data_IF_478281711475
#
_entry.id   IF_478281711475
#
_cell.length_a   1.000
_cell.length_b   1.000
_cell.length_c   1.000
_cell.angle_alpha   90.00
_cell.angle_beta   90.00
_cell.angle_gamma   90.00
#
_symmetry.space_group_name_H-M   'P 1'
#
loop_
_entity.id
_entity.type
_entity.pdbx_description
1 polymer ?
#
# COMPACT_ATOMS: atom_id res chain seq x y z
N UNK A 1 -25.20 -5.25 -17.26
CA UNK A 1 -23.84 -5.13 -17.21
C UNK A 1 -23.27 -5.23 -15.51
N UNK A 2 -22.54 -6.27 -14.91
CA UNK A 2 -21.74 -5.84 -14.00
C UNK A 2 -21.29 -4.99 -13.59
N UNK A 3 -20.63 -4.29 -12.19
CA UNK A 3 -20.07 -2.95 -12.01
C UNK A 3 -18.76 -3.26 -11.10
N UNK A 4 -17.21 -2.34 -11.57
CA UNK A 4 -16.55 -2.79 -10.61
C UNK A 4 -16.34 -1.36 -10.30
N UNK A 5 -16.33 -0.97 -8.99
CA UNK A 5 -16.41 0.06 -8.03
C UNK A 5 -14.36 0.08 -7.46
N UNK A 6 -13.47 1.45 -8.15
CA UNK A 6 -12.13 0.77 -7.45
C UNK A 6 -12.08 2.00 -6.54
N UNK A 7 -11.83 1.73 -4.95
CA UNK A 7 -11.49 3.35 -4.17
C UNK A 7 -9.93 3.27 -4.09
N UNK A 8 -9.35 4.19 -4.12
CA UNK A 8 -8.71 4.46 -3.59
C UNK A 8 -8.01 4.66 -2.30
N UNK A 9 -7.81 4.13 -1.20
CA UNK A 9 -7.68 4.94 0.28
C UNK A 9 -6.70 6.59 -0.10
N UNK A 10 -6.87 7.33 1.00
CA UNK A 10 -5.44 8.36 1.02
C UNK A 10 -4.93 7.71 2.13
N UNK A 11 -3.70 7.79 1.81
CA UNK A 11 -2.14 7.54 2.93
C UNK A 11 -1.18 8.53 2.63
N UNK A 12 -1.27 9.14 3.17
CA UNK A 12 0.57 9.98 3.01
C UNK A 12 1.42 10.09 2.57
N UNK A 13 1.91 8.54 2.89
CA UNK A 13 3.23 8.09 2.49
C UNK A 13 3.36 8.22 1.02
N UNK A 14 2.43 7.55 0.24
CA UNK A 14 1.92 7.87 -1.10
C UNK A 14 1.07 8.75 -2.02
N UNK A 15 1.29 9.57 -1.26
CA UNK A 15 0.35 10.83 -2.10
C UNK A 15 0.46 10.97 -3.47
N UNK A 16 1.56 10.82 -3.75
CA UNK A 16 2.11 11.85 -4.72
C UNK A 16 1.94 10.73 -6.15
N UNK A 17 2.29 9.34 -5.42
CA UNK A 17 2.23 8.26 -6.23
C UNK A 17 0.67 8.12 -7.14
N UNK A 18 0.62 7.34 -8.01
CA UNK A 18 0.35 6.50 -9.06
C UNK A 18 0.48 5.29 -9.34
N UNK A 19 -1.38 4.33 -8.77
CA UNK A 19 -1.39 2.98 -8.61
C UNK A 19 -1.76 2.71 -9.79
N UNK A 20 -0.98 1.49 -10.91
CA UNK A 20 -1.39 0.34 -12.07
C UNK A 20 -1.68 -0.24 -11.84
N UNK A 21 -3.20 -0.38 -12.58
CA UNK A 21 -4.08 -1.62 -12.22
C UNK A 21 -4.39 -2.71 -13.43
N UNK A 22 -4.13 -3.59 -12.93
CA UNK A 22 -3.80 -4.78 -14.29
C UNK A 22 -5.14 -6.15 -14.14
N UNK A 23 -5.84 -6.26 -15.02
CA UNK A 23 -6.82 -7.35 -15.22
C UNK A 23 -6.54 -8.73 -16.00
N UNK A 24 -6.01 -9.43 -15.13
CA UNK A 24 -5.79 -10.85 -16.38
C UNK A 24 -4.50 -10.33 -16.63
N UNK A 25 -3.85 -9.88 -15.66
CA UNK A 25 -2.09 -9.40 -15.86
C UNK A 25 -1.93 -8.22 -17.13
N UNK A 26 -3.22 -7.86 -17.74
CA UNK A 26 -2.79 -6.40 -18.77
C UNK A 26 -3.20 -5.35 -18.23
N UNK A 27 -2.72 -4.43 -18.07
CA UNK A 27 -2.70 -2.85 -17.79
C UNK A 27 -4.01 -2.23 -18.05
N UNK A 28 -4.97 -1.84 -17.22
CA UNK A 28 -6.27 -1.38 -17.58
C UNK A 28 -6.53 0.30 -17.07
N UNK A 29 -6.31 0.22 -16.46
CA UNK A 29 -6.65 2.12 -15.93
C UNK A 29 -5.23 2.27 -14.84
N UNK A 30 -5.11 3.11 -14.17
CA UNK A 30 -4.31 4.27 -13.27
C UNK A 30 -5.37 4.38 -12.40
N UNK A 31 -4.83 4.72 -11.05
CA UNK A 31 -5.77 5.23 -10.54
C UNK A 31 -4.70 6.36 -9.15
N UNK A 32 -5.55 7.17 -9.05
CA UNK A 32 -4.82 8.63 -8.17
C UNK A 32 -4.80 8.59 -6.62
N UNK A 33 -4.14 9.03 -6.17
CA UNK A 33 -4.44 9.35 -4.28
C UNK A 33 -6.00 9.78 -4.21
N UNK A 34 -6.92 9.15 -3.44
CA UNK A 34 -8.36 9.35 -2.74
C UNK A 34 -9.33 9.54 -4.06
N UNK A 35 -8.62 8.76 -5.37
CA UNK A 35 -9.96 8.84 -6.27
C UNK A 35 -10.62 7.49 -6.36
N UNK A 36 -12.05 7.36 -7.25
CA UNK A 36 -12.73 6.27 -7.08
C UNK A 36 -13.24 6.34 -8.44
N UNK A 37 -13.07 5.03 -9.34
CA UNK A 37 -13.27 5.09 -10.96
C UNK A 37 -14.29 3.66 -10.61
N UNK A 38 -15.23 3.88 -11.60
CA UNK A 38 -16.21 3.02 -12.00
C UNK A 38 -16.20 2.05 -13.93
N UNK A 39 -16.30 0.98 -13.63
CA UNK A 39 -16.15 0.18 -15.13
C UNK A 39 -17.40 -0.45 -14.90
N UNK A 40 -17.68 -0.82 -16.32
CA UNK A 40 -18.77 -2.01 -16.49
C UNK A 40 -18.12 -3.02 -17.21
N UNK A 41 -18.32 -3.94 -16.54
CA UNK A 41 -17.43 -5.27 -16.96
C UNK A 41 -18.35 -6.73 -17.38
N UNK A 42 -18.05 -7.22 -18.64
CA UNK A 42 -18.56 -8.58 -18.71
C UNK A 42 -18.97 -9.57 -17.18
N UNK A 43 -19.38 -10.24 -17.67
CA UNK A 43 -19.62 -11.55 -16.93
C UNK A 43 -18.63 -12.25 -17.02
N UNK A 44 -17.85 -12.88 -15.44
CA UNK A 44 -16.84 -14.17 -16.20
C UNK A 44 -16.08 -13.46 -14.66
N UNK A 45 -14.54 -14.23 -14.54
CA UNK A 45 -14.04 -14.36 -13.90
C UNK A 45 -12.68 -13.60 -14.29
N UNK A 46 -12.23 -12.95 -12.90
CA UNK A 46 -11.28 -11.98 -13.32
C UNK A 46 -9.91 -12.00 -12.13
N UNK A 47 -9.10 -11.96 -12.65
CA UNK A 47 -7.30 -11.48 -11.46
C UNK A 47 -7.41 -10.05 -11.38
N UNK A 48 -7.56 -9.20 -10.46
CA UNK A 48 -7.20 -7.54 -10.33
C UNK A 48 -5.59 -7.83 -9.50
N UNK A 49 -5.00 -7.06 -9.92
CA UNK A 49 -3.46 -6.84 -9.51
C UNK A 49 -3.63 -5.46 -9.66
N UNK A 50 -2.70 -4.62 -8.43
CA UNK A 50 -2.27 -3.43 -8.22
C UNK A 50 -0.77 -3.44 -8.45
N UNK A 51 -0.18 -2.36 -8.82
CA UNK A 51 1.39 -2.51 -8.73
C UNK A 51 1.64 -0.51 -8.80
N UNK A 52 2.65 -0.41 -8.09
CA UNK A 52 3.06 0.95 -7.65
C UNK A 52 4.82 0.65 -7.68
N UNK A 53 5.37 1.55 -8.83
CA UNK A 53 7.09 1.38 -8.91
C UNK A 53 7.35 -0.20 -9.20
N UNK A 54 8.20 -0.79 -8.35
CA UNK A 54 8.85 -2.04 -8.43
C UNK A 54 7.65 -3.41 -7.39
N UNK A 55 6.75 -2.66 -7.11
CA UNK A 55 6.09 -3.43 -5.55
C UNK A 55 4.43 -3.72 -6.05
N UNK A 56 3.93 -4.43 -5.51
CA UNK A 56 2.23 -4.64 -5.81
C UNK A 56 1.72 -5.32 -4.64
N UNK A 57 0.63 -5.83 -5.49
CA UNK A 57 -0.38 -6.97 -4.32
C UNK A 57 -0.49 -8.09 -4.85
N UNK A 58 -0.90 -8.56 -4.00
CA UNK A 58 -1.64 -9.79 -4.22
C UNK A 58 -2.83 -10.03 -4.50
N UNK A 59 -3.13 -10.97 -6.04
CA UNK A 59 -3.80 -10.93 -6.85
C UNK A 59 -5.25 -11.19 -6.16
N UNK A 60 -6.40 -10.57 -6.50
CA UNK A 60 -7.65 -11.12 -5.91
C UNK A 60 -8.61 -11.25 -6.99
N UNK A 61 -8.93 -12.73 -7.40
CA UNK A 61 -9.91 -12.77 -7.82
C UNK A 61 -11.42 -12.64 -7.86
N UNK A 62 -11.71 -12.13 -8.76
CA UNK A 62 -12.92 -11.52 -8.95
C UNK A 62 -14.42 -12.57 -9.84
N UNK A 63 -15.40 -12.64 -9.18
CA UNK A 63 -16.07 -13.13 -10.07
C UNK A 63 -17.58 -12.28 -10.23
N UNK A 64 -17.66 -11.92 -11.78
CA UNK A 64 -18.93 -11.07 -11.63
C UNK A 64 -20.24 -11.49 -12.95
N UNK A 65 -21.31 -11.57 -11.63
CA UNK A 65 -22.75 -12.08 -12.53
C UNK A 65 -23.38 -10.79 -12.91
N UNK A 66 -24.95 -11.48 -13.63
CA UNK A 66 -25.60 -10.07 -14.19
C UNK A 66 -26.01 -9.32 -12.72
N UNK A 67 -25.73 -8.19 -13.37
CA UNK A 67 -26.45 -6.87 -12.30
C UNK A 67 -25.72 -6.31 -11.18
N UNK A 68 -24.64 -7.20 -10.61
CA UNK A 68 -23.64 -7.39 -9.10
C UNK A 68 -22.58 -6.01 -9.33
N UNK A 69 -22.72 -5.51 -8.46
CA UNK A 69 -21.59 -4.69 -7.96
C UNK A 69 -20.50 -4.87 -7.24
N UNK A 70 -18.73 -4.79 -7.34
CA UNK A 70 -18.07 -5.43 -6.52
C UNK A 70 -17.01 -4.11 -6.71
N UNK A 71 -16.93 -3.85 -4.96
CA UNK A 71 -16.17 -2.62 -4.46
C UNK A 71 -15.05 -2.88 -3.77
N UNK A 72 -13.85 -2.70 -4.51
CA UNK A 72 -12.64 -2.97 -4.14
C UNK A 72 -11.77 -1.83 -3.55
N UNK A 73 -11.64 -1.83 -2.63
CA UNK A 73 -10.97 -1.24 -2.10
C UNK A 73 -8.75 -1.08 -1.97
N UNK A 74 -7.93 0.02 -2.64
CA UNK A 74 -6.77 -1.00 -2.95
C UNK A 74 -6.19 0.35 -1.81
N UNK A 75 -5.40 -0.37 -0.74
CA UNK A 75 -4.69 0.13 0.28
C UNK A 75 -3.05 -0.06 -0.08
N UNK A 76 -2.18 1.11 0.67
CA UNK A 76 -0.65 0.69 0.59
C UNK A 76 -0.70 -0.26 2.16
N UNK A 77 0.80 -0.49 2.04
CA UNK A 77 1.30 -1.49 3.42
C UNK A 77 0.87 -0.78 4.49
N UNK A 78 0.25 -1.89 5.53
CA UNK A 78 -0.08 -1.44 6.61
C UNK A 78 0.35 0.05 7.55
N UNK A 79 1.63 -0.56 8.03
CA UNK A 79 2.36 -0.02 9.17
C UNK A 79 2.70 1.62 8.36
N UNK A 80 2.59 2.11 6.80
CA UNK A 80 3.05 3.22 6.09
C UNK A 80 2.84 4.14 6.95
N UNK A 81 1.45 4.69 7.70
CA UNK A 81 0.90 5.63 8.13
C UNK A 81 1.56 6.15 9.76
N UNK A 82 2.04 5.17 10.38
CA UNK A 82 2.60 5.07 11.74
C UNK A 82 4.50 4.90 11.64
N UNK A 83 4.61 4.48 10.71
CA UNK A 83 6.02 3.89 10.70
C UNK A 83 6.63 5.03 10.93
N UNK A 84 7.08 5.88 9.64
CA UNK A 84 7.24 6.95 9.70
C UNK A 84 7.56 8.15 10.18
N UNK A 85 6.47 8.37 10.89
CA UNK A 85 6.44 9.02 12.06
C UNK A 85 7.03 8.69 13.73
N UNK A 86 7.14 7.34 13.93
CA UNK A 86 7.67 6.58 14.74
C UNK A 86 9.13 6.62 14.92
N UNK A 87 9.95 6.46 13.44
CA UNK A 87 11.24 6.54 13.51
C UNK A 87 11.67 7.97 13.06
N UNK A 88 10.85 9.04 12.94
CA UNK A 88 11.02 10.34 13.21
C UNK A 88 11.58 10.80 13.99
N UNK A 89 10.41 10.37 14.96
CA UNK A 89 10.70 10.42 16.76
C UNK A 89 11.35 9.96 17.46
N UNK A 90 11.88 8.54 17.38
CA UNK A 90 13.07 7.79 17.79
C UNK A 90 14.32 8.41 17.46
N UNK A 91 14.61 9.07 16.09
CA UNK A 91 15.49 9.64 15.90
C UNK A 91 15.76 10.96 16.69
N UNK A 92 14.90 11.59 16.72
CA UNK A 92 14.82 12.96 17.79
C UNK A 92 15.08 12.75 19.16
N UNK A 93 14.70 11.91 19.24
CA UNK A 93 15.31 11.42 21.06
C UNK A 93 16.70 10.85 21.18
N UNK A 94 16.87 10.69 20.06
CA UNK A 94 18.30 9.37 19.79
C UNK A 94 19.57 10.92 20.09
N UNK A 95 19.14 12.01 18.93
CA UNK A 95 19.42 12.86 18.73
C UNK A 95 19.39 13.75 20.42
N UNK A 96 18.70 14.24 20.74
CA UNK A 96 18.66 15.07 22.01
C UNK A 96 19.46 13.94 23.48
N UNK A 97 19.35 12.99 23.08
CA UNK A 97 20.10 12.05 24.16
C UNK A 97 21.65 12.15 23.95
N UNK A 98 22.10 12.09 22.30
CA UNK A 98 23.53 12.54 22.02
C UNK A 98 24.17 13.38 22.43
N UNK A 99 23.02 14.69 21.86
CA UNK A 99 23.94 16.27 21.94
C UNK A 99 24.07 16.99 23.61
N UNK A 100 22.98 16.61 24.60
CA UNK A 100 22.89 16.83 26.08
C UNK A 100 23.68 16.27 26.57
N UNK A 101 23.85 14.51 26.85
CA UNK A 101 24.42 13.44 27.64
C UNK A 101 25.86 12.76 26.99
N UNK A 102 25.84 13.16 25.49
CA UNK A 102 26.95 12.78 25.09
C UNK A 102 26.86 11.32 25.17
N UNK A 103 25.74 10.78 25.20
CA UNK A 103 25.55 8.78 25.34
C UNK A 103 25.29 8.65 24.31
N UNK A 104 25.75 7.17 23.26
CA UNK A 104 25.24 6.67 22.65
C UNK A 104 24.45 5.49 22.74
N UNK A 105 23.32 6.05 22.28
CA UNK A 105 22.33 4.27 22.77
C UNK A 105 22.04 3.53 21.68
N UNK A 106 22.51 2.42 22.08
CA UNK A 106 22.24 1.09 21.36
C UNK A 106 21.11 0.67 21.06
N UNK A 107 20.31 0.52 22.05
CA UNK A 107 19.03 0.57 21.97
C UNK A 107 18.00 1.14 21.38
N UNK A 108 18.05 2.58 20.90
CA UNK A 108 17.17 3.77 19.98
C UNK A 108 18.04 3.27 19.17
N UNK A 109 19.31 3.29 18.97
CA UNK A 109 19.73 2.67 17.64
C UNK A 109 19.40 1.07 16.72
N UNK A 110 19.32 0.39 17.48
CA UNK A 110 18.75 -1.03 17.23
C UNK A 110 16.80 -0.84 17.02
N UNK A 111 16.20 0.28 17.56
CA UNK A 111 14.67 0.21 16.93
C UNK A 111 14.87 1.38 15.84
N UNK A 112 15.79 2.27 15.33
CA UNK A 112 15.59 2.40 13.95
C UNK A 112 16.41 1.50 13.53
N UNK A 113 17.15 0.73 13.30
CA UNK A 113 17.62 -0.33 12.97
C UNK A 113 16.03 -1.18 12.28
N UNK A 114 15.52 -1.65 13.18
CA UNK A 114 14.20 -2.13 12.93
C UNK A 114 12.94 -1.59 11.95
N UNK A 115 12.81 -0.78 12.20
CA UNK A 115 12.11 0.86 11.16
C UNK A 115 12.54 0.32 9.50
N UNK A 116 13.88 0.41 10.12
CA UNK A 116 14.45 0.72 8.93
C UNK A 116 14.72 -1.01 8.00
N UNK A 117 14.70 -1.44 8.60
CA UNK A 117 14.87 -3.58 8.41
C UNK A 117 13.07 -3.47 7.51
N UNK A 118 11.83 -3.21 8.21
CA UNK A 118 10.93 -3.25 7.77
C UNK A 118 10.55 -2.42 6.47
N UNK A 119 11.12 -1.14 6.91
CA UNK A 119 10.69 -0.41 5.03
C UNK A 119 11.57 -1.44 3.91
N UNK A 120 12.82 -1.91 4.23
CA UNK A 120 13.30 -2.62 3.26
C UNK A 120 12.57 -3.87 2.52
N UNK A 121 12.46 -4.69 4.02
CA UNK A 121 11.70 -6.36 3.92
C UNK A 121 10.52 -5.44 2.49
N UNK A 122 9.63 -4.75 3.19
CA UNK A 122 8.78 -4.22 2.15
C UNK A 122 8.54 -3.83 1.00
N UNK A 123 10.21 -3.56 0.60
CA UNK A 123 10.53 -3.04 -1.40
C UNK A 123 11.25 -3.92 -1.31
N UNK A 124 11.94 -5.28 -0.87
CA UNK A 124 12.30 -6.31 -1.57
C UNK A 124 11.78 -7.77 -1.70
N UNK A 125 11.38 -8.19 -0.63
CA UNK A 125 11.23 -9.34 -0.19
C UNK A 125 9.63 -9.44 -0.31
N UNK A 126 8.92 -8.37 0.65
CA UNK A 126 7.48 -8.38 0.69
C UNK A 126 7.10 -7.62 -0.40
N UNK A 127 7.47 -7.60 -1.66
CA UNK A 127 6.98 -6.22 -2.70
C UNK A 127 5.75 -6.61 -3.05
N UNK A 128 5.44 -7.63 -2.74
CA UNK A 128 3.87 -8.64 -3.14
C UNK A 128 3.10 -7.97 -2.84
N UNK A 129 3.42 -7.98 -1.01
CA UNK A 129 2.59 -7.49 -0.14
C UNK A 129 2.17 -6.21 0.38
N UNK A 130 2.86 -4.84 -0.70
CA UNK A 130 2.98 -3.86 -0.64
C UNK A 130 1.91 -2.86 -0.52
N UNK A 131 0.94 -3.16 -1.59
CA UNK A 131 0.09 -2.86 -2.22
C UNK A 131 -1.02 -4.20 -1.00
N UNK A 132 -2.34 -3.81 -1.38
CA UNK A 132 -3.37 -4.45 -0.71
C UNK A 132 -5.10 -4.28 -1.55
N UNK A 133 -5.89 -5.41 -2.16
CA UNK A 133 -7.04 -5.19 -2.20
C UNK A 133 -7.55 -5.90 -1.42
N UNK A 134 -8.64 -4.85 -1.14
CA UNK A 134 -9.34 -5.11 -0.26
C UNK A 134 -10.93 -4.94 -0.70
N UNK A 135 -11.88 -6.56 -0.54
CA UNK A 135 -13.36 -6.27 -0.91
C UNK A 135 -14.25 -5.77 0.25
N UNK A 136 -15.02 -4.95 -0.27
CA UNK A 136 -16.02 -4.39 0.42
C UNK A 136 -17.63 -4.37 0.49
N UNK A 137 -18.25 -4.78 1.52
CA UNK A 137 -19.70 -5.34 0.69
C UNK A 137 -20.22 -3.56 0.56
#
# INVERSE_FOLDING_TARGET
MPKLLLKRNSEWANKMKTYHLYLNGREFTEIRHDEVLSFEIPEGKYRLEARVDWCGSQPLELEFKEGEIRKVEITGFVFSKYLFPSALSTLIIYMAIYFHFKVNSLFLASVLMFFFGYLVYFMTFGRKHYLRLMERA
#
